data_IF_235658025711
#
_entry.id   IF_235658025711
#
_cell.length_a   1.000
_cell.length_b   1.000
_cell.length_c   1.000
_cell.angle_alpha   90.00
_cell.angle_beta   90.00
_cell.angle_gamma   90.00
#
_symmetry.space_group_name_H-M   'P 1'
#
loop_
_entity.id
_entity.type
_entity.pdbx_description
1 polymer ?
#
# COMPACT_ATOMS: atom_id res chain seq x y z
N UNK A 1 1.73 54.30 115.38
CA UNK A 1 0.29 53.94 116.40
C UNK A 1 -0.97 53.93 114.72
N UNK A 2 -1.16 52.50 115.23
CA UNK A 2 -2.70 51.89 114.98
C UNK A 2 -2.46 51.82 113.00
N UNK A 3 -2.71 50.86 112.49
CA UNK A 3 -3.59 49.68 112.54
C UNK A 3 -3.42 48.77 111.43
N UNK A 4 -3.60 47.41 111.65
CA UNK A 4 -3.96 46.52 110.56
C UNK A 4 -5.08 46.23 110.08
N UNK A 5 -5.55 45.52 109.31
CA UNK A 5 -6.96 44.61 108.29
C UNK A 5 -6.80 44.84 107.06
N UNK A 6 -7.26 43.52 106.43
CA UNK A 6 -6.98 42.42 106.55
C UNK A 6 -7.21 41.67 105.24
N UNK A 7 -6.65 40.35 105.34
CA UNK A 7 -6.31 39.17 104.43
C UNK A 7 -6.65 38.93 102.89
N UNK A 8 -6.13 38.31 102.44
CA UNK A 8 -6.42 36.98 101.56
C UNK A 8 -5.36 36.18 101.48
N UNK A 9 -5.36 34.63 101.56
CA UNK A 9 -4.33 33.58 101.69
C UNK A 9 -4.59 32.90 100.03
N UNK A 10 -3.20 32.67 99.84
CA UNK A 10 -3.40 30.66 100.02
C UNK A 10 -2.52 31.05 98.58
N UNK A 11 -0.87 30.08 99.14
CA UNK A 11 -0.17 28.78 98.83
C UNK A 11 -0.31 28.87 96.99
N UNK A 12 0.96 29.14 97.09
CA UNK A 12 1.54 28.46 95.57
C UNK A 12 2.67 27.51 95.83
N UNK A 13 2.61 26.47 95.64
CA UNK A 13 3.87 25.44 96.04
C UNK A 13 4.44 25.46 94.93
N UNK A 14 5.41 25.34 94.94
CA UNK A 14 6.88 25.28 94.03
C UNK A 14 6.59 24.27 93.05
N UNK A 15 6.67 24.57 91.70
CA UNK A 15 6.74 23.52 90.33
C UNK A 15 8.14 24.19 89.61
N UNK A 16 8.97 23.31 89.57
CA UNK A 16 9.96 23.85 89.19
C UNK A 16 10.12 23.81 87.21
N UNK A 17 10.68 24.94 87.09
CA UNK A 17 10.42 25.20 85.73
C UNK A 17 10.99 24.44 84.42
N UNK A 18 10.69 23.43 84.16
CA UNK A 18 11.34 22.98 83.06
C UNK A 18 10.39 23.39 81.78
N UNK A 19 11.23 24.34 81.80
CA UNK A 19 11.82 24.61 80.22
C UNK A 19 11.41 23.61 78.94
N UNK A 20 10.70 22.76 78.31
CA UNK A 20 10.49 22.37 77.14
C UNK A 20 11.72 22.96 76.54
N UNK A 21 12.98 22.39 75.81
CA UNK A 21 14.15 22.26 74.84
C UNK A 21 13.05 22.85 73.50
N UNK A 22 12.84 23.92 73.37
CA UNK A 22 12.13 23.82 71.79
C UNK A 22 13.22 23.66 71.05
N UNK A 23 13.45 22.19 70.88
CA UNK A 23 14.08 21.46 69.63
C UNK A 23 13.79 22.35 68.40
N UNK A 24 14.90 23.20 67.71
CA UNK A 24 14.78 23.87 66.12
C UNK A 24 15.19 22.13 65.49
N UNK A 25 13.61 21.63 65.40
CA UNK A 25 13.76 20.57 64.29
C UNK A 25 13.45 20.84 63.28
N UNK A 26 14.60 21.51 62.52
CA UNK A 26 14.67 22.36 61.07
C UNK A 26 13.62 21.18 60.47
N UNK A 27 12.64 21.90 60.30
CA UNK A 27 11.31 21.41 59.27
C UNK A 27 12.37 21.77 57.80
N UNK A 28 12.23 20.54 57.30
CA UNK A 28 12.77 20.54 55.48
C UNK A 28 12.32 21.89 54.82
N UNK A 29 12.87 22.62 54.67
CA UNK A 29 12.82 23.98 54.49
C UNK A 29 12.04 23.67 52.97
N UNK A 30 11.12 23.47 52.48
CA UNK A 30 10.81 22.64 51.68
C UNK A 30 9.57 24.41 51.07
N UNK A 31 9.62 24.82 49.73
CA UNK A 31 8.58 25.97 49.04
C UNK A 31 7.54 25.28 48.90
N UNK A 32 5.86 25.65 49.25
CA UNK A 32 5.10 25.79 48.58
C UNK A 32 4.74 26.37 47.51
N UNK A 33 4.19 25.96 46.47
CA UNK A 33 3.69 27.02 45.18
C UNK A 33 2.49 26.30 44.63
N UNK A 34 1.42 27.00 44.60
CA UNK A 34 0.55 26.96 43.45
C UNK A 34 -0.11 25.40 44.10
N UNK A 35 -0.44 25.13 45.36
CA UNK A 35 -0.74 23.84 45.84
C UNK A 35 0.14 22.51 45.77
N UNK A 36 1.45 22.59 45.34
CA UNK A 36 2.54 21.58 45.05
C UNK A 36 3.62 21.91 46.25
N UNK A 37 4.69 21.65 46.32
CA UNK A 37 5.47 21.18 47.27
C UNK A 37 7.53 20.96 46.15
N UNK A 38 7.92 21.82 46.68
CA UNK A 38 9.35 22.21 45.78
C UNK A 38 10.51 21.59 47.09
N UNK A 39 11.71 20.88 46.52
CA UNK A 39 12.98 20.76 47.51
C UNK A 39 13.57 22.01 47.70
N UNK A 40 14.66 22.62 47.87
CA UNK A 40 15.45 23.34 48.22
C UNK A 40 16.54 23.50 46.71
N UNK A 41 16.62 24.09 46.22
CA UNK A 41 17.55 24.01 44.85
C UNK A 41 16.41 23.58 43.55
N UNK A 42 15.29 23.43 43.65
CA UNK A 42 14.31 22.80 42.88
C UNK A 42 13.92 24.03 41.60
N UNK A 43 14.61 23.79 40.47
CA UNK A 43 13.61 25.06 39.43
C UNK A 43 12.36 23.99 38.81
N UNK A 44 11.12 25.23 38.78
CA UNK A 44 10.01 24.65 37.97
C UNK A 44 9.34 25.51 37.66
N UNK A 45 8.00 25.66 36.44
CA UNK A 45 7.35 26.86 35.80
C UNK A 45 6.29 27.11 36.36
N UNK A 46 6.40 28.69 36.83
CA UNK A 46 5.32 29.45 36.80
C UNK A 46 4.03 29.25 36.48
N UNK A 47 2.87 30.07 37.28
CA UNK A 47 2.14 30.05 36.94
C UNK A 47 1.60 30.60 35.54
N UNK A 48 2.36 31.50 35.49
CA UNK A 48 1.88 32.36 34.09
C UNK A 48 2.31 31.40 32.76
N UNK A 49 3.27 30.39 33.20
CA UNK A 49 3.57 29.37 31.69
C UNK A 49 4.84 29.60 31.48
N UNK A 50 5.62 30.86 31.46
CA UNK A 50 6.79 31.42 30.73
C UNK A 50 7.49 31.99 31.37
N UNK A 51 7.89 31.76 32.84
CA UNK A 51 8.72 32.52 34.08
C UNK A 51 8.79 31.02 34.26
N UNK A 52 10.05 30.87 35.29
CA UNK A 52 10.57 29.74 35.93
C UNK A 52 10.95 30.36 37.42
N UNK A 53 10.44 29.77 38.49
CA UNK A 53 10.84 29.81 39.60
C UNK A 53 11.68 28.42 40.33
N UNK A 54 12.59 28.91 41.47
CA UNK A 54 13.22 28.09 41.95
C UNK A 54 12.79 28.29 43.28
N UNK A 55 13.29 27.22 44.18
CA UNK A 55 12.92 27.06 45.36
C UNK A 55 14.30 27.58 46.35
N UNK A 56 14.24 28.44 46.97
CA UNK A 56 15.30 28.94 47.49
C UNK A 56 15.82 28.00 49.39
N UNK A 57 16.80 28.32 50.09
CA UNK A 57 17.40 27.91 51.10
C UNK A 57 16.92 28.29 52.51
N UNK A 58 15.77 29.68 52.00
CA UNK A 58 15.15 30.19 52.79
C UNK A 58 13.77 29.60 52.84
N UNK A 59 13.13 28.40 51.64
CA UNK A 59 11.71 28.16 51.61
C UNK A 59 10.42 28.99 51.03
N UNK A 60 11.53 30.34 50.69
CA UNK A 60 10.79 31.34 49.36
C UNK A 60 11.32 30.50 47.94
N UNK A 61 9.97 31.22 47.15
CA UNK A 61 10.00 31.10 45.84
C UNK A 61 10.50 32.30 45.28
N UNK A 62 11.53 31.95 44.23
CA UNK A 62 11.96 33.13 43.07
C UNK A 62 11.40 32.67 41.60
N UNK A 63 10.65 33.76 41.34
CA UNK A 63 10.61 33.49 40.08
C UNK A 63 11.25 34.23 39.00
N UNK A 64 11.89 34.27 37.98
CA UNK A 64 11.93 35.00 36.73
C UNK A 64 10.75 35.77 36.50
N UNK A 65 11.02 37.39 35.97
CA UNK A 65 10.20 38.48 35.42
C UNK A 65 10.33 38.67 34.23
N UNK A 66 9.93 37.74 33.57
CA UNK A 66 9.91 37.70 32.00
C UNK A 66 8.40 37.87 31.58
N UNK A 67 8.34 38.96 30.56
CA UNK A 67 7.20 39.42 30.14
C UNK A 67 6.96 38.27 28.94
N UNK A 68 5.15 37.66 29.60
CA UNK A 68 4.86 36.29 28.96
C UNK A 68 4.61 36.65 27.49
N UNK A 69 5.06 36.01 26.51
CA UNK A 69 4.49 36.19 25.30
C UNK A 69 2.80 35.58 24.93
N UNK A 70 2.12 36.25 25.05
CA UNK A 70 0.57 36.09 25.03
C UNK A 70 -0.15 34.99 23.67
N UNK A 71 0.98 35.40 22.74
CA UNK A 71 0.83 34.55 21.35
C UNK A 71 1.38 34.11 20.93
N UNK A 72 1.62 32.94 20.42
CA UNK A 72 2.16 31.85 19.48
C UNK A 72 2.63 32.32 17.71
N UNK A 73 3.84 32.46 17.30
CA UNK A 73 3.84 32.13 16.04
C UNK A 73 4.23 30.88 15.20
N UNK A 74 3.45 30.63 14.46
CA UNK A 74 3.60 29.48 13.52
C UNK A 74 3.24 29.21 12.62
N UNK A 75 4.11 28.98 11.23
CA UNK A 75 4.13 29.17 10.03
C UNK A 75 3.72 30.09 9.43
N UNK A 76 3.72 31.46 9.57
CA UNK A 76 3.76 32.88 9.41
C UNK A 76 2.97 33.35 9.80
N UNK A 77 1.79 32.48 10.84
CA UNK A 77 0.34 32.59 11.09
C UNK A 77 0.77 32.92 12.97
N UNK A 78 -0.14 33.80 13.35
CA UNK A 78 -0.16 34.61 14.86
C UNK A 78 -1.77 33.82 15.73
N UNK A 79 -1.25 32.79 16.60
CA UNK A 79 -2.01 32.35 17.09
C UNK A 79 -2.20 32.87 18.60
N UNK A 80 -3.30 32.88 19.38
CA UNK A 80 -3.63 33.54 20.88
C UNK A 80 -3.39 32.30 21.51
N UNK A 81 -3.23 33.12 22.90
CA UNK A 81 -3.20 31.11 24.00
C UNK A 81 -4.26 30.36 23.77
N UNK A 82 -3.89 29.07 24.09
CA UNK A 82 -4.98 28.46 23.99
C UNK A 82 -5.87 27.75 22.71
N UNK A 83 -5.44 29.01 21.57
CA UNK A 83 -6.04 28.14 20.62
C UNK A 83 -5.52 26.59 20.13
N UNK A 84 -6.70 25.85 19.30
CA UNK A 84 -5.71 24.76 18.50
C UNK A 84 -5.66 24.86 17.65
N UNK A 85 -5.37 24.64 16.97
CA UNK A 85 -5.32 24.75 15.04
C UNK A 85 -4.01 23.52 14.19
N UNK A 86 -4.42 23.17 13.12
CA UNK A 86 -3.59 22.32 12.13
C UNK A 86 -2.10 22.61 11.83
N UNK A 87 -1.54 21.87 11.81
CA UNK A 87 0.00 21.76 11.53
C UNK A 87 0.03 21.60 10.23
N UNK A 88 1.44 22.45 9.82
CA UNK A 88 1.98 22.61 8.25
C UNK A 88 1.64 21.12 7.26
N UNK A 89 1.74 19.89 7.94
CA UNK A 89 1.74 18.74 7.91
C UNK A 89 0.34 18.40 7.13
N UNK A 90 -0.83 18.85 7.50
CA UNK A 90 -2.28 19.07 7.84
C UNK A 90 -3.16 17.85 8.14
N UNK A 91 -2.19 17.02 8.94
CA UNK A 91 -2.60 15.68 9.84
C UNK A 91 -2.42 16.25 11.00
N UNK A 92 -1.13 16.93 11.46
CA UNK A 92 -0.88 17.12 13.52
C UNK A 92 -1.84 18.26 14.10
N UNK A 93 -2.42 18.22 15.12
CA UNK A 93 -3.03 19.20 15.75
C UNK A 93 -1.79 20.07 16.78
N UNK A 94 -2.01 20.92 16.67
CA UNK A 94 -1.28 22.03 17.20
C UNK A 94 -1.66 22.70 18.63
N UNK A 95 -1.63 23.34 19.58
CA UNK A 95 -1.92 23.76 20.75
C UNK A 95 -0.76 25.11 21.04
N UNK A 96 -1.63 26.30 20.78
CA UNK A 96 -1.05 27.48 21.26
C UNK A 96 -0.34 27.60 22.89
N UNK A 97 0.49 27.66 23.88
CA UNK A 97 0.73 27.43 25.25
C UNK A 97 1.19 28.93 25.55
N UNK A 98 0.76 29.38 26.92
CA UNK A 98 1.49 30.20 27.43
C UNK A 98 3.17 30.52 27.60
N UNK A 99 3.57 31.36 27.07
CA UNK A 99 4.94 31.90 27.17
C UNK A 99 5.15 31.59 25.30
N UNK A 100 4.46 31.56 24.52
CA UNK A 100 4.68 31.50 23.31
C UNK A 100 4.72 30.26 22.27
N UNK A 101 4.93 28.88 23.37
CA UNK A 101 5.04 27.48 22.82
C UNK A 101 3.93 27.43 21.99
N UNK A 102 4.56 26.73 20.81
CA UNK A 102 3.62 25.50 19.94
C UNK A 102 4.20 24.20 20.85
N UNK A 103 2.80 23.13 20.49
CA UNK A 103 2.35 22.25 21.30
C UNK A 103 1.73 21.45 20.04
N UNK A 104 2.53 20.43 19.35
CA UNK A 104 1.75 19.82 18.14
C UNK A 104 1.70 18.19 18.79
N UNK A 105 0.89 17.55 18.63
CA UNK A 105 0.58 15.60 18.19
C UNK A 105 2.04 15.49 17.23
N UNK A 106 2.28 14.69 17.36
CA UNK A 106 3.34 13.38 16.51
C UNK A 106 2.74 12.24 15.56
N UNK A 107 1.34 12.70 15.17
CA UNK A 107 1.11 11.66 14.22
C UNK A 107 1.80 11.69 13.28
N UNK A 108 2.12 10.29 12.44
CA UNK A 108 2.31 9.83 11.32
C UNK A 108 1.27 10.15 10.37
N UNK A 109 1.44 11.19 9.55
CA UNK A 109 0.95 12.15 8.46
C UNK A 109 0.52 11.32 7.56
N UNK A 110 1.15 9.95 6.84
CA UNK A 110 0.42 8.78 6.04
C UNK A 110 1.65 7.38 6.27
N UNK A 111 1.87 6.89 4.92
CA UNK A 111 2.08 5.43 5.33
C UNK A 111 3.01 5.40 3.74
N UNK A 112 4.11 5.47 3.30
CA UNK A 112 5.18 5.03 2.65
C UNK A 112 5.04 2.95 2.18
N UNK A 113 4.74 3.23 0.89
CA UNK A 113 4.79 1.98 0.17
C UNK A 113 5.19 1.60 -1.24
N UNK A 114 6.19 0.82 -1.81
CA UNK A 114 6.68 0.91 -2.95
C UNK A 114 7.60 2.18 -2.70
N UNK A 115 8.10 2.69 -2.25
CA UNK A 115 8.67 4.28 -2.81
C UNK A 115 7.02 5.54 -2.52
N UNK A 116 6.12 5.15 -3.16
CA UNK A 116 4.95 6.14 -2.82
C UNK A 116 4.66 6.78 -1.34
N UNK A 117 4.11 7.22 -1.40
CA UNK A 117 3.04 8.23 -0.40
C UNK A 117 1.57 7.97 -0.69
N UNK A 118 1.09 7.81 0.88
CA UNK A 118 -0.37 7.40 0.82
C UNK A 118 -0.76 8.39 2.09
N UNK A 119 -2.07 8.83 2.02
CA UNK A 119 -2.63 9.42 3.00
C UNK A 119 -3.39 8.78 3.88
N UNK A 120 -3.21 8.53 5.48
CA UNK A 120 -3.58 7.88 6.32
C UNK A 120 -5.46 7.79 5.68
N UNK A 121 -6.05 6.25 6.00
CA UNK A 121 -7.06 5.80 5.57
C UNK A 121 -7.44 5.55 3.88
N UNK A 122 -6.36 6.03 3.28
CA UNK A 122 -6.38 5.75 1.58
C UNK A 122 -6.23 4.42 1.36
N UNK A 123 -7.27 3.77 0.28
CA UNK A 123 -7.25 2.27 0.13
C UNK A 123 -6.50 2.42 -1.60
N UNK A 124 -5.43 1.49 -1.76
CA UNK A 124 -4.63 0.94 -2.98
C UNK A 124 -4.48 0.23 -3.06
N UNK A 125 -4.12 -0.24 -4.54
CA UNK A 125 -3.56 -1.76 -4.83
C UNK A 125 -1.94 -2.06 -4.55
N UNK A 126 -1.87 -3.44 -3.90
CA UNK A 126 -0.57 -4.15 -4.01
C UNK A 126 0.51 -3.95 -5.11
N UNK A 127 1.60 -3.75 -5.11
CA UNK A 127 2.23 -3.92 -6.34
C UNK A 127 1.91 -5.45 -7.57
N UNK A 128 1.76 -6.40 -7.09
CA UNK A 128 1.06 -7.21 -7.59
C UNK A 128 -0.31 -7.04 -8.22
N UNK A 129 -1.17 -6.19 -8.06
CA UNK A 129 -2.32 -5.54 -8.31
C UNK A 129 -3.37 -6.46 -8.02
N UNK A 130 -3.19 -8.00 -7.44
CA UNK A 130 -3.91 -8.43 -6.44
C UNK A 130 -4.72 -8.14 -5.00
N UNK A 131 -3.88 -7.54 -4.50
CA UNK A 131 -4.58 -7.26 -2.88
C UNK A 131 -4.67 -6.06 -2.57
N UNK A 132 -5.43 -5.22 -2.10
CA UNK A 132 -5.85 -4.37 -1.60
C UNK A 132 -5.33 -3.91 0.14
N UNK A 133 -4.66 -2.57 -0.11
CA UNK A 133 -3.44 -2.22 1.21
C UNK A 133 -4.29 -0.89 1.00
N UNK A 134 -4.20 -1.02 2.45
CA UNK A 134 -4.65 0.44 3.20
C UNK A 134 -3.67 0.78 4.18
N UNK A 135 -4.29 2.40 3.87
CA UNK A 135 -3.18 2.94 5.16
C UNK A 135 -3.63 3.33 6.09
N UNK A 136 -2.94 2.95 7.56
CA UNK A 136 -3.63 3.13 8.51
C UNK A 136 -2.87 4.38 9.44
N UNK A 137 -3.42 4.70 10.59
CA UNK A 137 -3.62 5.90 11.24
C UNK A 137 -1.96 6.05 12.06
N UNK A 138 -1.40 4.69 12.72
CA UNK A 138 0.13 4.70 12.72
C UNK A 138 1.25 4.69 11.43
N UNK A 139 0.63 5.42 10.47
CA UNK A 139 1.91 4.93 9.29
C UNK A 139 1.71 3.85 9.36
N UNK A 140 1.67 2.53 9.52
CA UNK A 140 1.91 0.95 8.46
C UNK A 140 0.39 1.19 7.60
N UNK A 141 1.02 0.17 6.48
CA UNK A 141 0.01 -0.62 5.52
C UNK A 141 -0.19 -1.64 5.70
N UNK A 142 -1.42 -2.14 6.02
CA UNK A 142 -2.11 -3.05 5.95
C UNK A 142 -2.90 -3.56 4.66
N UNK A 143 -2.67 -4.81 3.65
CA UNK A 143 -2.67 -5.29 2.94
C UNK A 143 -4.04 -6.78 3.10
N UNK A 144 -4.67 -6.67 2.08
CA UNK A 144 -5.57 -8.28 2.20
C UNK A 144 -4.50 -9.32 1.77
N UNK A 145 -4.94 -10.32 2.31
CA UNK A 145 -3.86 -11.62 2.11
C UNK A 145 -4.67 -12.58 0.85
N UNK A 146 -5.26 -12.32 0.28
CA UNK A 146 -5.75 -12.82 -0.78
C UNK A 146 -4.38 -14.02 -1.61
N UNK A 147 -4.65 -15.03 -1.76
CA UNK A 147 -3.60 -16.01 -2.87
C UNK A 147 -3.76 -15.52 -4.55
N UNK A 148 -2.51 -14.70 -4.78
CA UNK A 148 -2.53 -13.74 -6.02
C UNK A 148 -2.19 -15.09 -6.72
N UNK A 149 -3.44 -15.79 -7.81
CA UNK A 149 -3.34 -16.31 -8.97
C UNK A 149 -2.48 -16.12 -9.56
N UNK A 150 -1.16 -16.18 -9.87
CA UNK A 150 -0.13 -15.72 -10.60
C UNK A 150 -0.41 -15.84 -12.15
N UNK A 151 -1.18 -15.55 -12.79
CA UNK A 151 -1.78 -15.52 -14.07
C UNK A 151 -0.04 -15.66 -15.15
N UNK A 152 -0.22 -16.03 -16.46
CA UNK A 152 0.70 -15.88 -17.38
C UNK A 152 -0.17 -15.10 -18.32
N UNK A 153 0.97 -14.10 -18.79
CA UNK A 153 0.34 -13.76 -20.44
C UNK A 153 1.29 -13.76 -21.48
N UNK A 154 0.44 -14.26 -22.63
CA UNK A 154 1.33 -14.95 -23.58
C UNK A 154 0.29 -14.43 -24.72
N UNK A 155 1.14 -13.39 -25.67
CA UNK A 155 0.64 -12.59 -26.96
C UNK A 155 -0.72 -11.83 -26.48
N UNK A 156 -0.58 -10.80 -25.40
CA UNK A 156 -1.45 -9.99 -25.07
C UNK A 156 -2.42 -10.98 -24.25
N UNK A 157 -2.53 -12.02 -24.21
CA UNK A 157 -3.94 -12.94 -23.54
C UNK A 157 -3.36 -13.44 -22.18
N UNK A 158 -4.00 -13.21 -21.12
CA UNK A 158 -4.22 -13.71 -19.93
C UNK A 158 -4.30 -15.41 -19.40
N UNK A 159 -3.70 -16.37 -18.83
CA UNK A 159 -4.05 -17.27 -18.89
C UNK A 159 -4.41 -17.50 -17.35
N UNK A 160 -5.15 -18.50 -16.70
CA UNK A 160 -5.34 -19.25 -15.21
C UNK A 160 -3.61 -20.29 -15.06
N UNK A 161 -3.48 -20.19 -13.52
CA UNK A 161 -2.49 -20.97 -13.41
C UNK A 161 -3.41 -22.76 -14.51
N UNK A 162 -2.17 -23.77 -14.26
CA UNK A 162 -3.13 -25.16 -14.91
C UNK A 162 -3.71 -24.68 -16.32
N UNK A 163 -3.73 -23.76 -17.09
CA UNK A 163 -4.71 -23.33 -18.23
C UNK A 163 -3.79 -23.53 -19.27
N UNK A 164 -4.47 -25.07 -20.04
CA UNK A 164 -3.58 -25.51 -21.36
C UNK A 164 -4.15 -24.33 -22.83
N UNK A 165 -3.39 -23.90 -23.71
CA UNK A 165 -3.61 -23.08 -24.90
C UNK A 165 -2.79 -23.03 -25.99
N UNK A 166 -2.42 -22.51 -27.42
CA UNK A 166 -2.06 -23.02 -28.52
C UNK A 166 -1.43 -21.77 -28.58
N UNK A 167 -0.07 -22.00 -29.07
CA UNK A 167 1.30 -21.02 -29.38
C UNK A 167 1.00 -19.99 -30.84
N UNK A 168 1.40 -19.39 -30.72
CA UNK A 168 1.10 -18.41 -31.63
C UNK A 168 1.32 -18.89 -33.21
N UNK A 169 2.34 -20.11 -33.26
CA UNK A 169 2.70 -20.88 -34.34
C UNK A 169 1.44 -21.67 -34.73
N UNK A 170 0.45 -21.93 -34.31
CA UNK A 170 -1.00 -23.08 -34.46
C UNK A 170 -0.40 -24.31 -34.30
N UNK A 171 0.99 -24.83 -33.87
CA UNK A 171 1.07 -26.32 -33.48
C UNK A 171 1.74 -26.58 -32.26
N UNK A 172 2.21 -25.78 -31.73
CA UNK A 172 2.94 -26.09 -30.14
C UNK A 172 1.47 -25.83 -29.05
N UNK A 173 1.82 -26.77 -28.00
CA UNK A 173 0.70 -26.45 -26.81
C UNK A 173 1.79 -25.61 -25.77
N UNK A 174 1.19 -24.62 -25.38
CA UNK A 174 1.75 -23.72 -24.03
C UNK A 174 0.63 -24.45 -22.84
N UNK A 175 1.40 -24.39 -21.79
CA UNK A 175 0.37 -24.39 -20.40
C UNK A 175 1.47 -23.15 -19.51
N UNK A 176 0.25 -22.64 -18.78
CA UNK A 176 0.50 -21.85 -18.18
C UNK A 176 0.78 -22.34 -16.52
N UNK A 177 2.18 -22.25 -15.95
CA UNK A 177 2.64 -23.24 -14.69
C UNK A 177 2.51 -21.93 -13.42
N UNK A 178 3.40 -22.65 -12.13
CA UNK A 178 2.91 -22.02 -10.92
C UNK A 178 4.30 -20.47 -11.38
N UNK A 179 3.59 -19.76 -10.91
CA UNK A 179 4.43 -18.80 -11.27
C UNK A 179 4.15 -17.97 -12.17
N UNK A 180 3.59 -17.74 -12.70
CA UNK A 180 2.95 -17.17 -14.10
C UNK A 180 4.07 -17.74 -15.58
N UNK A 181 4.77 -18.48 -15.35
CA UNK A 181 5.14 -19.09 -16.36
C UNK A 181 4.65 -19.81 -17.23
N UNK A 182 5.09 -19.05 -18.55
CA UNK A 182 4.37 -19.99 -19.62
C UNK A 182 5.36 -20.65 -20.40
N UNK A 183 4.80 -22.49 -20.35
CA UNK A 183 5.77 -22.94 -20.92
C UNK A 183 5.88 -24.19 -21.91
N UNK A 184 5.86 -24.14 -23.76
CA UNK A 184 5.39 -24.42 -24.73
C UNK A 184 5.87 -25.77 -25.33
N UNK A 185 5.36 -26.61 -25.69
CA UNK A 185 6.06 -27.95 -26.37
C UNK A 185 6.78 -26.97 -27.46
N UNK A 186 7.90 -27.89 -27.59
CA UNK A 186 8.99 -27.75 -28.76
C UNK A 186 8.66 -28.26 -30.34
N UNK A 187 7.92 -28.57 -30.67
CA UNK A 187 7.74 -28.80 -32.05
C UNK A 187 7.96 -28.57 -33.25
N UNK A 188 8.58 -29.03 -33.69
CA UNK A 188 9.14 -28.43 -35.30
C UNK A 188 7.81 -28.26 -36.03
N UNK A 189 7.31 -27.12 -35.92
CA UNK A 189 6.15 -27.22 -36.78
C UNK A 189 6.63 -27.20 -38.60
N UNK A 190 6.06 -28.51 -38.67
CA UNK A 190 5.98 -28.84 -40.24
C UNK A 190 5.25 -27.09 -40.66
N UNK A 191 5.56 -26.62 -41.90
CA UNK A 191 5.35 -25.33 -42.22
C UNK A 191 3.94 -26.72 -43.51
N UNK A 192 3.56 -27.63 -42.63
CA UNK A 192 2.60 -28.44 -43.52
C UNK A 192 1.55 -27.60 -43.97
N UNK A 193 1.66 -27.75 -45.07
CA UNK A 193 0.65 -27.26 -46.58
C UNK A 193 -0.63 -27.17 -45.77
N UNK A 194 -0.91 -25.47 -46.12
CA UNK A 194 -2.33 -25.52 -45.81
C UNK A 194 -3.38 -26.64 -46.14
N UNK A 195 -4.11 -27.08 -45.02
CA UNK A 195 -5.05 -28.28 -44.85
C UNK A 195 -6.03 -28.34 -46.21
N UNK A 196 -5.84 -27.28 -47.21
CA UNK A 196 -6.71 -27.80 -48.37
C UNK A 196 -5.80 -28.47 -49.53
N UNK A 197 -4.72 -28.11 -49.42
CA UNK A 197 -3.81 -29.33 -50.81
C UNK A 197 -3.50 -30.52 -50.62
N UNK A 198 -4.09 -31.66 -49.52
CA UNK A 198 -4.07 -33.09 -49.74
C UNK A 198 -4.77 -33.42 -50.96
N UNK A 199 -5.92 -33.05 -51.05
CA UNK A 199 -6.90 -33.43 -52.46
C UNK A 199 -6.01 -33.63 -53.55
N UNK A 200 -4.72 -32.57 -53.81
CA UNK A 200 -4.02 -32.48 -55.28
C UNK A 200 -3.44 -33.82 -55.37
N UNK A 201 -2.84 -34.31 -54.57
CA UNK A 201 -2.13 -35.63 -54.28
C UNK A 201 -3.09 -36.82 -54.69
N UNK A 202 -4.54 -36.69 -54.13
CA UNK A 202 -5.23 -37.82 -55.03
C UNK A 202 -4.48 -38.34 -56.52
N UNK A 203 -5.08 -39.85 -56.95
CA UNK A 203 -4.91 -39.76 -58.90
C UNK A 203 -6.61 -39.63 -58.95
N UNK A 204 -6.29 -39.23 -60.42
CA UNK A 204 -7.77 -39.22 -61.10
C UNK A 204 -8.28 -40.15 -61.23
N UNK A 205 -9.73 -40.22 -60.58
CA UNK A 205 -10.52 -41.32 -60.28
C UNK A 205 -11.71 -40.99 -61.48
N UNK A 206 -12.05 -42.11 -62.48
CA UNK A 206 -13.02 -41.82 -63.32
C UNK A 206 -14.57 -42.51 -62.83
N UNK A 207 -14.16 -43.82 -62.09
CA UNK A 207 -15.62 -43.94 -61.62
C UNK A 207 -16.25 -44.86 -62.25
N UNK A 208 -17.26 -45.75 -61.77
CA UNK A 208 -17.89 -47.11 -62.85
C UNK A 208 -19.08 -45.99 -63.77
N UNK A 209 -19.35 -45.29 -63.36
CA UNK A 209 -20.42 -45.03 -64.28
C UNK A 209 -20.41 -44.30 -65.58
N UNK A 210 -20.63 -44.72 -66.35
CA UNK A 210 -20.42 -44.34 -67.54
C UNK A 210 -20.77 -43.55 -68.75
N UNK A 211 -21.51 -42.17 -67.91
CA UNK A 211 -21.09 -40.50 -68.28
C UNK A 211 -19.62 -40.30 -68.82
N UNK A 212 -19.72 -38.87 -69.95
CA UNK A 212 -18.49 -38.79 -70.28
C UNK A 212 -18.25 -37.26 -69.81
N UNK A 213 -18.29 -36.97 -68.90
CA UNK A 213 -18.17 -35.44 -67.90
C UNK A 213 -16.73 -35.25 -67.97
N UNK A 214 -16.51 -33.91 -68.43
CA UNK A 214 -14.82 -33.20 -68.58
C UNK A 214 -14.81 -32.72 -67.03
N UNK A 215 -14.25 -33.15 -66.37
CA UNK A 215 -12.84 -32.36 -65.54
C UNK A 215 -11.57 -31.85 -65.14
N UNK A 216 -11.17 -31.64 -64.04
CA UNK A 216 -9.63 -31.38 -64.34
C UNK A 216 -9.51 -32.24 -63.01
N UNK A 217 -8.34 -32.19 -63.09
CA UNK A 217 -7.17 -33.12 -61.37
C UNK A 217 -6.07 -32.62 -62.03
N UNK A 218 -4.99 -32.78 -60.35
CA UNK A 218 -3.98 -31.68 -60.70
C UNK A 218 -3.02 -33.22 -60.91
N UNK A 219 -2.23 -32.93 -61.64
CA UNK A 219 -1.23 -34.20 -61.79
C UNK A 219 -0.33 -33.75 -61.83
N UNK A 220 0.80 -34.26 -60.46
CA UNK A 220 1.88 -34.66 -59.83
C UNK A 220 2.95 -33.86 -61.33
N UNK A 221 2.99 -35.51 -61.71
CA UNK A 221 4.09 -35.63 -63.24
C UNK A 221 4.10 -34.75 -63.82
N UNK A 222 2.76 -33.85 -64.23
CA UNK A 222 2.91 -32.37 -64.88
C UNK A 222 2.87 -31.56 -64.60
N UNK A 223 2.59 -31.24 -63.43
CA UNK A 223 3.15 -29.89 -62.34
C UNK A 223 1.61 -29.56 -62.40
N UNK A 224 0.92 -29.53 -63.11
CA UNK A 224 -0.22 -28.57 -63.44
C UNK A 224 -1.77 -29.55 -63.56
N UNK A 225 -2.76 -28.87 -63.68
CA UNK A 225 -4.44 -29.15 -64.16
C UNK A 225 -4.69 -29.93 -65.19
N UNK A 226 -4.77 -31.28 -65.49
CA UNK A 226 -4.98 -31.81 -66.33
C UNK A 226 -6.52 -32.33 -66.63
N UNK A 227 -7.13 -32.27 -67.95
CA UNK A 227 -8.31 -32.50 -68.37
C UNK A 227 -8.80 -34.16 -68.18
N UNK A 228 -9.61 -34.91 -67.62
CA UNK A 228 -9.97 -36.01 -67.58
C UNK A 228 -11.39 -36.42 -67.77
N UNK A 229 -12.01 -37.74 -68.12
CA UNK A 229 -13.41 -37.65 -68.45
C UNK A 229 -14.21 -38.70 -66.97
N UNK A 230 -14.81 -38.03 -66.28
CA UNK A 230 -15.36 -38.40 -64.81
C UNK A 230 -16.75 -39.23 -65.48
N UNK A 231 -17.11 -40.44 -65.08
CA UNK A 231 -17.77 -41.25 -64.93
C UNK A 231 -19.42 -40.67 -64.91
N UNK A 232 -19.36 -39.94 -63.51
CA UNK A 232 -20.48 -39.30 -62.95
C UNK A 232 -20.59 -40.18 -61.50
N UNK A 233 -20.21 -40.85 -61.05
CA UNK A 233 -20.43 -41.63 -59.80
C UNK A 233 -18.85 -42.18 -59.33
N UNK A 234 -18.95 -42.21 -58.27
CA UNK A 234 -17.93 -42.79 -57.15
C UNK A 234 -16.34 -42.49 -57.72
N UNK A 235 -15.71 -40.80 -58.12
CA UNK A 235 -15.05 -40.43 -57.72
C UNK A 235 -14.39 -39.68 -56.38
N UNK A 236 -12.99 -39.14 -56.57
CA UNK A 236 -12.66 -38.61 -54.95
C UNK A 236 -12.17 -36.90 -55.54
N UNK A 237 -11.99 -36.58 -54.53
CA UNK A 237 -11.87 -34.93 -54.42
C UNK A 237 -10.80 -34.00 -55.75
N UNK A 238 -9.66 -35.13 -55.90
CA UNK A 238 -8.98 -34.37 -57.42
C UNK A 238 -9.78 -34.61 -58.65
N UNK A 239 -10.99 -33.64 -58.46
CA UNK A 239 -11.92 -33.77 -59.38
C UNK A 239 -12.55 -32.29 -59.46
N UNK A 240 -12.31 -31.24 -60.29
CA UNK A 240 -12.82 -29.54 -60.12
C UNK A 240 -13.83 -29.70 -61.84
N UNK A 241 -14.79 -28.92 -61.44
CA UNK A 241 -15.19 -28.39 -62.74
C UNK A 241 -14.52 -28.03 -63.66
N UNK A 242 -13.30 -26.76 -63.29
CA UNK A 242 -12.82 -25.95 -63.92
C UNK A 242 -11.50 -25.88 -63.80
N UNK A 243 -10.21 -25.44 -64.84
CA UNK A 243 -9.25 -25.90 -65.14
C UNK A 243 -8.19 -24.72 -63.90
N UNK A 244 -8.94 -23.58 -63.57
CA UNK A 244 -8.85 -22.67 -62.69
C UNK A 244 -9.58 -22.95 -61.25
N UNK A 245 -10.46 -23.95 -61.16
CA UNK A 245 -11.03 -23.97 -59.59
C UNK A 245 -9.53 -24.88 -59.26
N UNK A 246 -9.38 -26.29 -60.01
CA UNK A 246 -8.27 -27.01 -59.98
C UNK A 246 -7.18 -26.33 -59.25
N UNK A 247 -6.41 -25.20 -60.22
CA UNK A 247 -5.39 -23.99 -60.08
C UNK A 247 -5.05 -23.19 -58.81
N UNK A 248 -6.18 -23.07 -58.41
CA UNK A 248 -6.52 -22.15 -57.47
C UNK A 248 -6.47 -22.74 -56.38
N UNK A 249 -6.97 -24.37 -56.41
CA UNK A 249 -6.69 -25.52 -54.86
C UNK A 249 -5.45 -26.18 -55.30
N UNK A 250 -5.16 -25.85 -55.92
CA UNK A 250 -3.43 -26.93 -56.36
C UNK A 250 -2.25 -26.64 -56.64
N UNK A 251 -2.00 -25.45 -57.44
CA UNK A 251 -0.65 -24.84 -57.94
C UNK A 251 -0.19 -23.37 -56.73
N UNK A 252 -1.74 -22.97 -56.34
CA UNK A 252 -1.07 -22.17 -54.54
C UNK A 252 -0.25 -20.74 -55.21
N UNK A 253 -0.56 -19.53 -54.32
CA UNK A 253 0.39 -18.54 -55.08
C UNK A 253 1.28 -18.45 -54.50
N UNK A 254 2.24 -18.25 -55.20
CA UNK A 254 4.31 -17.92 -54.98
C UNK A 254 3.53 -16.62 -54.30
N UNK A 255 3.56 -16.27 -52.97
CA UNK A 255 4.39 -14.90 -52.72
C UNK A 255 5.28 -14.55 -53.28
N UNK A 256 5.56 -13.96 -53.75
CA UNK A 256 7.05 -13.12 -54.17
C UNK A 256 7.20 -12.34 -52.85
N UNK A 257 8.81 -13.19 -52.39
CA UNK A 257 8.85 -12.31 -51.14
C UNK A 257 9.66 -11.32 -51.46
#
# INVERSE_FOLDING_TARGET
MKAAIVLLVCFTSVLASYAPKRTYGGAYQVCRYNRKVYKVGQSFPAKDGCNTCTCGSNGRVRCTLKACIKVCKYNNKVYKVGKRFRAKDGCNKCRCRPGGRVTCTKRKCGCKYNGKMYKVGQKFRSKDKCNTCRCRTNGRVTCTRKQCVKVCKYNKKVYKKGQTFKATDGCNKCRCGAGGRVSCTKRKCSKSAPKGRRVCYLRKVVGPCKARIPRYYYSKKAGCCVKFYYGGCRGNGNNFKTRTACERRCKGKRYYQ
#
